data_IF_912985313055
#
_entry.id   IF_912985313055
#
_cell.length_a   1.000
_cell.length_b   1.000
_cell.length_c   1.000
_cell.angle_alpha   90.00
_cell.angle_beta   90.00
_cell.angle_gamma   90.00
#
_symmetry.space_group_name_H-M   'P 1'
#
loop_
_entity.id
_entity.type
_entity.pdbx_description
1 polymer ?
#
# COMPACT_ATOMS: atom_id res chain seq x y z
N UNK A 1 9.01 15.37 -4.55
CA UNK A 1 9.80 13.90 -4.68
C UNK A 1 9.37 12.51 -4.74
N UNK A 2 9.49 12.11 -5.50
CA UNK A 2 8.22 11.12 -6.25
C UNK A 2 8.00 10.05 -5.24
N UNK A 3 9.45 9.19 -4.27
CA UNK A 3 9.26 8.37 -3.55
C UNK A 3 8.81 9.03 -2.12
N UNK A 4 8.61 10.08 -2.24
CA UNK A 4 7.96 10.76 -0.85
C UNK A 4 6.78 10.67 -1.01
N UNK A 5 6.23 10.95 -1.99
CA UNK A 5 4.61 11.06 -2.34
C UNK A 5 4.06 9.54 -2.78
N UNK A 6 4.82 9.00 -2.90
CA UNK A 6 4.23 7.69 -3.29
C UNK A 6 3.99 6.83 -1.58
N UNK A 7 4.69 7.51 -0.46
CA UNK A 7 4.57 6.83 0.73
C UNK A 7 3.67 7.32 1.37
N UNK A 8 3.29 8.85 1.16
CA UNK A 8 2.36 9.59 1.72
C UNK A 8 1.38 8.72 1.03
N UNK A 9 0.97 8.53 -0.41
CA UNK A 9 0.18 7.66 -1.01
C UNK A 9 -0.36 6.26 0.40
N UNK A 10 0.28 5.65 0.05
CA UNK A 10 0.67 4.53 0.78
C UNK A 10 -0.03 4.60 2.30
N UNK A 11 0.49 5.84 2.83
CA UNK A 11 -0.16 6.08 4.11
C UNK A 11 -1.59 6.12 4.02
N UNK A 12 -2.23 7.38 3.50
CA UNK A 12 -3.36 7.42 3.49
C UNK A 12 -4.05 6.16 2.75
N UNK A 13 -3.84 5.58 1.66
CA UNK A 13 -4.71 4.68 1.46
C UNK A 13 -4.51 3.24 2.85
N UNK A 14 -3.96 3.10 3.06
CA UNK A 14 -4.05 2.21 4.49
C UNK A 14 -4.92 2.44 5.51
N UNK A 15 -4.65 3.88 5.77
CA UNK A 15 -5.70 5.01 6.86
C UNK A 15 -7.15 4.24 6.12
N UNK A 16 -7.38 4.99 4.94
CA UNK A 16 -8.37 5.39 4.64
C UNK A 16 -9.36 3.59 4.69
N UNK A 17 -8.41 2.64 4.23
CA UNK A 17 -9.45 1.42 4.22
C UNK A 17 -9.19 0.90 5.72
N UNK A 18 -8.48 1.02 6.70
CA UNK A 18 -8.64 0.87 8.50
C UNK A 18 -10.03 1.48 8.80
N UNK A 19 -9.65 2.37 8.53
CA UNK A 19 -11.00 3.28 8.93
C UNK A 19 -12.40 2.75 8.36
N UNK A 20 -12.39 2.49 7.03
CA UNK A 20 -13.81 2.03 6.27
C UNK A 20 -14.16 0.39 7.11
N UNK A 21 -13.03 -0.16 7.57
CA UNK A 21 -12.91 -1.71 8.26
C UNK A 21 -12.58 -2.65 7.33
N UNK A 22 -11.92 -2.45 6.18
CA UNK A 22 -11.56 -3.09 5.00
C UNK A 22 -10.34 -3.81 5.04
N UNK A 23 -10.31 -5.08 5.19
CA UNK A 23 -9.32 -6.08 5.20
C UNK A 23 -8.56 -6.07 4.01
N UNK A 24 -7.16 -5.21 3.59
CA UNK A 24 -6.63 -4.80 2.80
C UNK A 24 -5.77 -6.21 2.03
N UNK A 25 -6.09 -6.02 0.73
CA UNK A 25 -5.51 -7.15 -0.07
C UNK A 25 -4.41 -6.21 -0.99
N UNK A 26 -3.12 -6.82 -0.32
CA UNK A 26 -1.76 -6.14 -0.73
C UNK A 26 -1.50 -6.19 -1.68
N UNK A 27 -1.97 -7.09 -2.55
CA UNK A 27 -0.90 -7.12 -3.95
C UNK A 27 -1.58 -5.98 -4.92
N UNK A 28 -3.52 -5.85 -4.10
CA UNK A 28 -4.47 -5.41 -5.45
C UNK A 28 -4.06 -3.85 -5.20
N UNK A 29 -3.54 -3.30 -4.34
CA UNK A 29 -3.20 -2.31 -3.60
C UNK A 29 -2.11 -1.42 -3.98
N UNK A 30 -1.07 -3.18 -3.99
CA UNK A 30 0.03 -2.53 -4.93
C UNK A 30 0.33 -2.43 -6.55
N UNK A 31 -0.51 -2.84 -7.03
CA UNK A 31 -0.83 -3.00 -8.31
C UNK A 31 -1.35 -1.27 -8.77
N UNK A 32 -2.54 -1.01 -8.25
CA UNK A 32 -3.24 0.49 -8.30
C UNK A 32 -2.33 1.62 -8.20
N UNK A 33 -1.16 1.06 -7.32
CA UNK A 33 -0.59 2.27 -6.40
C UNK A 33 0.56 2.66 -8.00
N UNK A 34 1.08 1.46 -7.85
CA UNK A 34 2.29 1.58 -8.74
C UNK A 34 1.52 1.92 -10.20
N UNK A 35 0.36 2.07 -10.50
CA UNK A 35 -0.08 2.54 -11.73
C UNK A 35 -0.31 3.72 -11.67
N UNK A 36 -0.81 4.37 -10.71
CA UNK A 36 -0.60 5.52 -10.19
C UNK A 36 0.37 6.54 -10.44
N UNK A 37 1.63 5.58 -9.79
CA UNK A 37 2.86 6.42 -9.57
C UNK A 37 4.24 6.08 -10.54
N UNK A 38 3.56 5.74 -11.96
CA UNK A 38 4.80 5.19 -12.61
C UNK A 38 5.84 5.67 -12.86
N UNK A 39 6.38 6.70 -12.35
CA UNK A 39 7.55 7.36 -12.53
C UNK A 39 8.26 6.69 -11.01
N UNK A 40 7.53 6.46 -10.26
CA UNK A 40 7.94 6.31 -8.45
C UNK A 40 9.75 5.42 -9.09
N UNK A 41 9.85 4.25 -9.66
CA UNK A 41 10.96 3.75 -9.98
C UNK A 41 10.95 2.50 -8.91
N UNK A 42 9.42 2.25 -8.16
CA UNK A 42 9.54 1.09 -7.50
C UNK A 42 8.67 0.11 -8.07
N UNK A 43 8.92 -1.39 -7.67
CA UNK A 43 8.34 -2.25 -8.36
C UNK A 43 6.84 -2.68 -7.61
N UNK A 44 6.00 -3.40 -8.34
CA UNK A 44 4.88 -4.08 -7.21
C UNK A 44 5.50 -4.42 -5.88
N UNK A 45 6.07 -5.15 -5.94
CA UNK A 45 7.11 -6.06 -4.26
C UNK A 45 7.79 -4.73 -3.47
N UNK A 46 8.08 -3.62 -4.44
CA UNK A 46 8.72 -2.84 -3.37
C UNK A 46 7.37 -2.12 -2.56
N UNK A 47 6.34 -1.92 -3.41
CA UNK A 47 5.28 -1.12 -2.69
C UNK A 47 4.34 -2.29 -1.97
N UNK A 48 4.32 -3.50 -2.15
CA UNK A 48 3.65 -3.90 -1.06
C UNK A 48 4.35 -4.30 0.13
N UNK A 49 5.76 -4.30 -0.07
CA UNK A 49 6.93 -4.58 1.29
C UNK A 49 6.34 -3.13 2.27
N UNK A 50 6.04 -1.78 1.45
CA UNK A 50 5.76 -0.64 2.27
C UNK A 50 4.37 -0.49 2.70
N UNK A 51 3.53 -1.09 2.06
CA UNK A 51 1.66 -1.39 2.12
C UNK A 51 1.85 -2.14 3.67
N UNK A 52 2.67 -3.33 3.64
CA UNK A 52 2.81 -3.90 4.55
C UNK A 52 3.21 -3.41 6.20
N UNK A 53 4.37 -2.69 5.80
CA UNK A 53 4.78 -1.88 7.12
C UNK A 53 4.19 -0.47 7.36
N UNK A 54 2.91 0.09 6.82
CA UNK A 54 2.23 0.94 7.13
C UNK A 54 1.31 0.44 8.07
N UNK A 55 0.54 -1.09 7.65
CA UNK A 55 -0.76 -1.59 8.01
C UNK A 55 -0.18 -1.69 9.68
N UNK A 56 1.12 -2.54 9.58
CA UNK A 56 1.34 -2.82 10.46
C UNK A 56 1.40 -1.49 11.61
N UNK A 57 2.14 -0.83 11.15
CA UNK A 57 2.23 0.59 12.05
C UNK A 57 0.76 1.15 12.45
N UNK A 58 -0.20 1.10 11.34
CA UNK A 58 -1.38 1.57 11.91
C UNK A 58 -2.28 0.08 12.39
N UNK A 59 -2.27 -0.68 12.07
CA UNK A 59 -2.49 -1.90 13.38
C UNK A 59 -4.10 -2.59 12.14
N UNK A 60 -3.67 -1.81 10.82
CA UNK A 60 -4.61 -2.56 9.81
C UNK A 60 -4.59 -3.93 9.29
N UNK A 61 -5.86 -4.46 9.18
CA UNK A 61 -5.52 -6.37 9.07
C UNK A 61 -5.04 -6.00 7.83
N UNK A 62 -4.35 -7.26 7.29
CA UNK A 62 -3.78 -7.24 5.85
C UNK A 62 -4.44 -8.72 4.95
N UNK A 63 -4.65 -8.84 4.45
CA UNK A 63 -5.35 -10.29 3.61
C UNK A 63 -3.59 -10.79 2.60
N UNK A 64 -3.45 -11.68 2.81
CA UNK A 64 -2.60 -12.28 1.93
C UNK A 64 -2.65 -12.58 0.78
N UNK A 65 -2.60 -12.48 -0.65
CA UNK A 65 -3.27 -13.03 -1.78
C UNK A 65 -2.18 -14.18 -1.67
N UNK A 66 -2.93 -15.66 -2.51
CA UNK A 66 -2.64 -16.31 -2.99
C UNK A 66 -2.25 -17.17 -2.10
N UNK A 67 -2.85 -17.69 -1.11
CA UNK A 67 -2.95 -18.54 -0.03
C UNK A 67 -4.16 -19.12 0.06
#
# INVERSE_FOLDING_TARGET
>A
MVAASLKSAITEYVHGLKAAGVVINTNAAAIILVSKYPDSGLTTDDVMREIEAAASRAGAQLKRGGR
#
